data_IF_610620286630
#
_entry.id   IF_610620286630
#
_cell.length_a   1.000
_cell.length_b   1.000
_cell.length_c   1.000
_cell.angle_alpha   90.00
_cell.angle_beta   90.00
_cell.angle_gamma   90.00
#
_symmetry.space_group_name_H-M   'P 1'
#
loop_
_entity.id
_entity.type
_entity.pdbx_description
1 polymer ?
#
# COMPACT_ATOMS: atom_id res chain seq x y z
N UNK A 1 5.80 1.19 25.32
CA UNK A 1 5.64 0.89 23.73
C UNK A 1 4.04 1.02 23.89
N UNK A 2 3.25 1.78 23.96
CA UNK A 2 1.79 1.84 24.24
C UNK A 2 1.05 2.21 23.20
N UNK A 3 -0.04 1.01 23.18
CA UNK A 3 -1.33 1.42 21.79
C UNK A 3 -1.77 2.68 20.96
N UNK A 4 -1.26 3.90 21.64
CA UNK A 4 -0.95 5.09 21.16
C UNK A 4 -0.15 5.24 20.01
N UNK A 5 0.95 4.76 19.72
CA UNK A 5 1.73 5.32 18.53
C UNK A 5 1.10 4.76 17.00
N UNK A 6 0.24 4.00 16.97
CA UNK A 6 -0.02 3.17 15.70
C UNK A 6 -0.99 4.36 14.56
N UNK A 7 -2.00 5.37 15.67
CA UNK A 7 -2.55 6.15 15.45
C UNK A 7 -2.09 7.00 15.08
N UNK A 8 -1.17 7.42 15.30
CA UNK A 8 -0.29 8.80 15.06
C UNK A 8 0.90 8.41 14.13
N UNK A 9 1.51 7.50 13.71
CA UNK A 9 1.96 6.76 12.61
C UNK A 9 0.80 6.73 11.52
N UNK A 10 -0.19 6.12 11.53
CA UNK A 10 -1.01 6.29 10.50
C UNK A 10 -1.44 7.47 9.83
N UNK A 11 -1.31 8.70 11.00
CA UNK A 11 -2.25 9.89 10.54
C UNK A 11 -1.02 10.60 10.16
N UNK A 12 0.29 10.37 10.17
CA UNK A 12 1.87 10.98 9.55
C UNK A 12 1.64 10.07 7.84
N UNK A 13 1.73 9.01 7.65
CA UNK A 13 1.40 8.78 6.63
C UNK A 13 0.76 8.36 5.81
N UNK A 14 -0.39 9.01 6.09
CA UNK A 14 -1.75 9.70 5.39
C UNK A 14 -1.13 11.07 5.32
N UNK A 15 -0.56 11.82 5.08
CA UNK A 15 -0.01 13.03 5.53
C UNK A 15 1.16 13.48 4.65
N UNK A 16 1.61 12.32 4.39
CA UNK A 16 3.17 11.85 3.09
C UNK A 16 1.88 11.38 2.37
N UNK A 17 1.32 10.47 2.14
CA UNK A 17 0.45 9.49 0.59
C UNK A 17 -0.24 11.37 0.20
N UNK A 18 -0.84 12.06 0.90
CA UNK A 18 -1.79 12.85 0.51
C UNK A 18 -1.28 14.03 -0.74
N UNK A 19 0.37 13.86 -0.28
CA UNK A 19 1.40 14.33 -1.65
C UNK A 19 1.62 14.04 -2.59
N UNK A 20 1.68 12.56 -2.84
CA UNK A 20 1.95 11.31 -4.02
C UNK A 20 1.46 11.62 -5.29
N UNK A 21 1.56 10.73 -6.28
CA UNK A 21 0.94 10.14 -7.13
C UNK A 21 -0.41 8.82 -6.40
N UNK A 22 -1.41 8.93 -7.31
CA UNK A 22 -2.24 8.46 -6.99
C UNK A 22 -3.10 8.18 -5.56
N UNK A 23 -2.47 9.43 -4.65
CA UNK A 23 -2.81 9.59 -2.98
C UNK A 23 -4.29 9.37 -2.71
N UNK A 24 -5.26 10.00 -3.77
CA UNK A 24 -6.78 9.42 -3.67
C UNK A 24 -7.16 7.52 -3.20
N UNK A 25 -6.45 7.02 -4.02
CA UNK A 25 -6.44 5.91 -4.15
C UNK A 25 -6.19 5.32 -2.83
N UNK A 26 -4.87 5.41 -2.78
CA UNK A 26 -3.78 5.19 -1.74
C UNK A 26 -4.77 5.33 -0.13
N UNK A 27 -5.30 6.28 -0.36
CA UNK A 27 -5.98 6.70 0.89
C UNK A 27 -7.42 5.96 0.90
N UNK A 28 -8.72 5.82 0.13
CA UNK A 28 -9.28 5.08 -0.10
C UNK A 28 -9.05 3.64 0.32
N UNK A 29 -8.07 2.90 -0.19
CA UNK A 29 -7.32 1.94 0.45
C UNK A 29 -7.27 1.76 1.52
N UNK A 30 -6.60 2.61 2.64
CA UNK A 30 -6.66 2.42 3.80
C UNK A 30 -7.75 2.91 4.69
N UNK A 31 -9.14 3.70 4.10
CA UNK A 31 -10.00 4.04 4.70
C UNK A 31 -10.82 2.19 4.36
N UNK A 32 -10.81 1.74 3.27
CA UNK A 32 -11.50 0.31 2.70
C UNK A 32 -11.00 -0.84 3.83
N UNK A 33 -9.62 -0.98 4.32
CA UNK A 33 -9.05 -1.81 5.22
C UNK A 33 -9.48 -1.47 6.84
N UNK A 34 -10.24 -0.44 6.88
CA UNK A 34 -10.64 0.29 8.19
C UNK A 34 -12.06 -0.31 7.84
N UNK A 35 -12.80 -0.38 7.15
CA UNK A 35 -14.16 -0.76 7.11
C UNK A 35 -13.80 -2.37 7.04
N UNK A 36 -12.88 -3.22 6.27
CA UNK A 36 -12.90 -4.54 6.40
C UNK A 36 -12.20 -5.01 8.02
N UNK A 37 -12.51 -3.99 8.69
CA UNK A 37 -12.32 -4.22 10.62
C UNK A 37 -10.78 -4.39 10.79
N UNK A 38 -9.65 -4.27 10.32
CA UNK A 38 -8.65 -4.57 10.21
C UNK A 38 -7.94 -3.82 11.32
N UNK A 39 -6.97 -3.97 12.45
CA UNK A 39 -6.72 -3.43 13.37
C UNK A 39 -6.03 -2.04 12.93
N UNK A 40 -5.46 -1.14 13.18
CA UNK A 40 -5.20 0.49 13.21
C UNK A 40 -3.18 -0.07 12.85
N UNK A 41 -3.21 -0.79 13.66
CA UNK A 41 -1.48 -1.73 14.03
C UNK A 41 -1.96 -1.98 12.38
N UNK A 42 -2.63 -3.03 11.98
CA UNK A 42 -2.37 -3.51 11.04
C UNK A 42 -2.41 -2.85 9.37
N UNK A 43 -3.33 -1.49 9.81
CA UNK A 43 -3.21 -0.65 8.11
C UNK A 43 -2.30 0.22 8.66
N UNK A 44 -1.52 0.76 10.14
CA UNK A 44 -0.13 1.52 10.06
C UNK A 44 0.84 0.84 8.86
N UNK A 45 0.68 -0.60 9.11
CA UNK A 45 1.78 -1.77 8.85
C UNK A 45 1.55 -1.30 6.99
N UNK A 46 0.29 -1.34 6.45
CA UNK A 46 0.07 -1.30 5.38
C UNK A 46 0.53 0.16 4.62
N UNK A 47 0.19 1.33 5.11
CA UNK A 47 0.59 2.76 4.92
C UNK A 47 1.76 2.82 5.30
N UNK A 48 2.41 2.31 5.78
CA UNK A 48 4.31 2.52 6.10
C UNK A 48 4.83 2.03 4.60
N UNK A 49 4.98 1.25 4.02
CA UNK A 49 5.20 0.83 2.95
C UNK A 49 4.30 1.68 1.70
N UNK A 50 3.42 1.72 1.79
CA UNK A 50 2.95 3.22 0.45
C UNK A 50 3.55 3.79 -0.16
N UNK A 51 4.16 4.68 0.68
CA UNK A 51 5.05 5.95 0.19
C UNK A 51 6.23 5.79 -0.47
N UNK A 52 6.85 4.62 -0.16
CA UNK A 52 7.93 3.91 -1.40
C UNK A 52 7.20 3.15 -2.43
N UNK A 53 6.53 2.84 -2.66
CA UNK A 53 5.64 2.25 -3.50
C UNK A 53 4.92 3.49 -4.58
N UNK A 54 4.07 3.82 -4.11
CA UNK A 54 3.80 5.38 -4.99
C UNK A 54 4.52 6.16 -5.26
N UNK A 55 6.09 6.40 -4.50
CA UNK A 55 7.27 7.34 -5.30
C UNK A 55 7.39 6.09 -7.08
N UNK A 56 7.85 5.35 -6.59
CA UNK A 56 7.98 4.45 -7.86
C UNK A 56 6.73 4.08 -8.82
N UNK A 57 5.65 4.11 -8.43
CA UNK A 57 4.36 3.71 -9.37
C UNK A 57 4.11 5.15 -10.36
N UNK A 58 4.80 5.10 -11.26
CA UNK A 58 4.81 6.41 -12.00
C UNK A 58 3.72 6.17 -13.52
N UNK A 59 2.69 5.21 -13.01
CA UNK A 59 1.18 4.76 -14.06
C UNK A 59 -0.14 4.88 -12.92
N UNK A 60 -1.22 5.17 -13.68
CA UNK A 60 -2.61 5.38 -12.54
C UNK A 60 -2.84 3.93 -12.44
N UNK A 61 -2.94 3.75 -11.20
CA UNK A 61 -3.69 2.42 -10.87
C UNK A 61 -4.69 1.47 -10.96
N UNK A 62 -5.26 2.07 -11.71
CA UNK A 62 -6.78 1.86 -12.40
C UNK A 62 -5.89 0.92 -13.44
N UNK A 63 -5.49 1.49 -14.50
CA UNK A 63 -4.87 1.29 -15.69
C UNK A 63 -3.69 0.01 -15.52
N UNK A 64 -3.40 -0.43 -14.20
CA UNK A 64 -2.03 -1.28 -13.91
C UNK A 64 -2.28 -2.65 -14.97
N UNK A 65 -1.43 -2.45 -15.94
CA UNK A 65 -1.10 -3.54 -16.71
C UNK A 65 0.10 -4.57 -16.19
N UNK A 66 -0.23 -6.08 -16.45
CA UNK A 66 0.69 -6.79 -15.85
C UNK A 66 2.38 -6.42 -15.81
N UNK A 67 2.71 -5.96 -16.82
CA UNK A 67 4.06 -5.72 -17.60
C UNK A 67 4.62 -4.41 -16.43
N UNK A 68 3.37 -3.47 -15.54
CA UNK A 68 3.97 -2.56 -14.98
C UNK A 68 3.87 -2.62 -13.71
N UNK A 69 3.28 -3.92 -13.10
CA UNK A 69 2.99 -4.81 -11.61
C UNK A 69 4.57 -5.51 -11.89
N UNK A 70 4.75 -6.05 -13.00
CA UNK A 70 6.20 -6.69 -12.81
C UNK A 70 7.26 -5.76 -12.70
N UNK A 71 7.12 -4.29 -13.35
CA UNK A 71 8.42 -3.45 -13.08
C UNK A 71 8.40 -2.67 -11.69
N UNK A 72 7.55 -2.61 -11.24
CA UNK A 72 7.61 -2.37 -9.96
C UNK A 72 8.22 -3.92 -8.69
N UNK A 73 7.36 -4.67 -9.26
CA UNK A 73 8.11 -6.16 -8.57
C UNK A 73 9.41 -6.18 -8.93
N UNK A 74 10.37 -5.95 -9.98
CA UNK A 74 11.40 -5.71 -10.05
C UNK A 74 12.22 -5.42 -9.42
N UNK A 75 11.58 -3.71 -9.27
CA UNK A 75 12.77 -2.52 -8.83
C UNK A 75 12.42 -3.13 -7.27
N UNK A 76 11.13 -2.99 -6.18
CA UNK A 76 11.53 -4.47 -5.05
C UNK A 76 12.46 -4.89 -4.47
N UNK A 77 13.07 -6.01 -5.56
CA UNK A 77 14.25 -7.21 -5.70
C UNK A 77 15.14 -6.61 -5.64
N UNK A 78 15.32 -5.17 -6.51
CA UNK A 78 16.38 -5.21 -6.71
C UNK A 78 17.00 -3.92 -5.35
N UNK A 79 16.22 -3.69 -4.59
CA UNK A 79 16.63 -2.89 -3.27
C UNK A 79 17.02 -3.27 -2.13
N UNK A 80 18.03 -2.95 -1.41
CA UNK A 80 18.86 -3.97 0.21
C UNK A 80 17.84 -4.02 0.63
N UNK A 81 16.52 -4.62 0.46
CA UNK A 81 15.82 -4.52 2.03
C UNK A 81 16.09 -6.23 2.35
N UNK A 82 15.82 -6.24 3.73
CA UNK A 82 15.39 -7.71 3.53
C UNK A 82 14.44 -8.72 3.13
N UNK A 83 14.74 -9.75 2.94
CA UNK A 83 13.65 -10.47 2.08
C UNK A 83 12.01 -10.67 2.71
N UNK A 84 11.64 -10.45 3.99
CA UNK A 84 10.51 -10.03 4.77
C UNK A 84 9.85 -8.97 4.48
N UNK A 85 10.59 -7.82 4.27
CA UNK A 85 10.63 -6.70 3.84
C UNK A 85 9.86 -6.39 2.14
N UNK A 86 11.01 -7.27 1.43
CA UNK A 86 10.18 -7.43 0.06
C UNK A 86 8.95 -8.41 0.17
N UNK A 87 8.59 -9.04 0.62
CA UNK A 87 7.39 -9.84 0.64
C UNK A 87 6.32 -8.67 1.22
N UNK A 88 6.41 -8.51 2.41
CA UNK A 88 5.60 -7.13 3.01
C UNK A 88 4.86 -6.10 1.64
N UNK A 89 5.92 -5.59 1.30
CA UNK A 89 5.83 -4.62 0.11
C UNK A 89 5.07 -5.53 -1.25
N UNK A 90 5.44 -6.49 -1.51
CA UNK A 90 4.78 -6.81 -2.64
C UNK A 90 2.87 -7.48 -2.47
N UNK A 91 3.12 -7.82 -1.05
CA UNK A 91 2.01 -8.04 -0.60
C UNK A 91 0.90 -7.02 -0.52
N UNK A 92 1.52 -5.90 -0.35
CA UNK A 92 1.03 -4.35 0.06
C UNK A 92 0.42 -4.12 -1.34
N UNK A 93 1.71 -4.00 -2.72
CA UNK A 93 1.23 -3.79 -4.05
C UNK A 93 0.12 -4.48 -4.18
N UNK A 94 0.08 -5.72 -4.29
CA UNK A 94 -0.74 -7.07 -4.74
C UNK A 94 -2.23 -6.27 -4.06
N UNK A 95 -2.77 -6.18 -3.23
CA UNK A 95 -3.74 -5.65 -2.69
C UNK A 95 -4.08 -4.49 -2.95
N UNK A 96 -3.29 -3.12 -3.06
CA UNK A 96 -3.35 -1.95 -3.30
C UNK A 96 -4.08 -1.93 -5.15
N UNK A 97 -3.25 -2.94 -5.79
CA UNK A 97 -3.90 -3.23 -7.28
C UNK A 97 -5.21 -3.70 -6.81
N UNK A 98 -5.47 -5.03 -6.45
CA UNK A 98 -6.67 -5.75 -6.41
C UNK A 98 -7.78 -4.59 -6.34
N UNK A 99 -7.66 -3.34 -4.85
CA UNK A 99 -8.39 -2.41 -4.69
C UNK A 99 -8.92 -1.61 -5.76
N UNK A 100 -7.81 -1.46 -6.79
CA UNK A 100 -7.91 -0.13 -7.76
C UNK A 100 -8.78 -0.83 -8.62
N UNK A 101 -8.52 -2.13 -9.27
CA UNK A 101 -9.60 -2.67 -10.25
C UNK A 101 -10.69 -3.15 -9.93
N UNK A 102 -11.00 -3.50 -8.72
CA UNK A 102 -12.18 -3.96 -7.70
C UNK A 102 -13.06 -3.55 -7.10
N UNK A 103 -12.37 -2.14 -6.80
CA UNK A 103 -13.01 -1.85 -5.33
C UNK A 103 -13.31 -2.55 -4.04
N UNK A 104 -12.47 -3.73 -3.95
CA UNK A 104 -12.25 -4.61 -3.17
C UNK A 104 -11.28 -5.26 -2.92
N UNK A 105 -10.25 -5.37 -1.69
CA UNK A 105 -8.87 -6.21 -1.61
C UNK A 105 -9.86 -7.53 -0.60
N UNK A 106 -10.83 -8.00 -1.04
CA UNK A 106 -11.08 -9.59 -0.44
C UNK A 106 -10.90 -10.51 -1.51
N UNK A 107 -10.59 -11.30 -1.07
CA UNK A 107 -9.92 -12.79 -2.37
C UNK A 107 -11.32 -13.10 -2.76
N UNK A 108 -11.76 -12.52 -3.82
CA UNK A 108 -12.65 -13.63 -4.75
C UNK A 108 -12.44 -14.99 -4.84
N UNK A 109 -12.65 -15.74 -4.27
CA UNK A 109 -12.41 -17.11 -4.11
C UNK A 109 -12.16 -17.93 -5.60
#
# INVERSE_FOLDING_TARGET
MGIYDYEERLRWYRRIIKHLRNSGLALRFLDHLAVLGLSVARISKYASHLPALLRVIDFDLADATREYVERVVAWINSQPYKEWTKHDKKLVLRKLIQYAKYGSCEKRG
#
